data_IF_558540970092
#
_entry.id   IF_558540970092
#
_cell.length_a   1.000
_cell.length_b   1.000
_cell.length_c   1.000
_cell.angle_alpha   90.00
_cell.angle_beta   90.00
_cell.angle_gamma   90.00
#
_symmetry.space_group_name_H-M   'P 1'
#
loop_
_entity.id
_entity.type
_entity.pdbx_description
1 polymer ?
#
# COMPACT_ATOMS: atom_id res chain seq x y z
N UNK A 1 -8.13 11.33 -9.32
CA UNK A 1 -7.75 9.80 -8.60
C UNK A 1 -6.34 10.12 -7.79
N UNK A 2 -5.50 10.46 -8.16
CA UNK A 2 -4.61 10.88 -6.95
C UNK A 2 -4.74 11.57 -5.81
N UNK A 3 -5.61 12.41 -5.65
CA UNK A 3 -5.94 13.54 -4.15
C UNK A 3 -6.58 12.03 -3.58
N UNK A 4 -7.68 11.51 -4.09
CA UNK A 4 -7.87 10.37 -3.74
C UNK A 4 -6.97 9.64 -2.71
N UNK A 5 -6.11 8.77 -3.38
CA UNK A 5 -4.89 7.86 -3.17
C UNK A 5 -4.23 8.74 -2.10
N UNK A 6 -4.03 9.56 -2.45
CA UNK A 6 -2.96 10.78 -1.59
C UNK A 6 -4.02 10.95 0.30
N UNK A 7 -4.92 11.21 0.24
CA UNK A 7 -6.20 11.25 1.35
C UNK A 7 -6.12 10.18 2.13
N UNK A 8 -6.58 8.77 0.99
CA UNK A 8 -6.17 7.22 1.73
C UNK A 8 -5.10 7.00 2.13
N UNK A 9 -4.31 7.14 1.97
CA UNK A 9 -2.58 6.94 2.52
C UNK A 9 -2.49 8.15 3.43
N UNK A 10 -2.86 9.37 3.54
CA UNK A 10 -2.06 10.11 4.40
C UNK A 10 -3.26 9.51 5.90
N UNK A 11 -4.08 9.21 5.59
CA UNK A 11 -5.48 8.58 6.69
C UNK A 11 -4.81 7.51 7.28
N UNK A 12 -4.48 6.55 6.38
CA UNK A 12 -3.85 5.40 7.29
C UNK A 12 -2.47 5.21 7.76
N UNK A 13 -1.73 6.63 7.18
CA UNK A 13 -0.63 6.95 7.75
C UNK A 13 -1.14 6.96 9.52
N UNK A 14 -1.66 8.26 9.52
CA UNK A 14 -2.48 8.86 10.97
C UNK A 14 -2.84 7.16 11.45
N UNK A 15 -3.49 6.94 11.41
CA UNK A 15 -3.81 5.57 12.10
C UNK A 15 -3.28 4.86 12.33
N UNK A 16 -2.15 4.15 11.76
CA UNK A 16 -0.92 3.16 11.60
C UNK A 16 0.15 4.16 13.15
N UNK A 17 0.24 5.69 12.93
CA UNK A 17 1.15 5.92 13.66
C UNK A 17 0.38 6.27 15.08
N UNK A 18 -1.03 6.38 15.39
CA UNK A 18 -1.35 6.53 16.66
C UNK A 18 -1.63 5.04 17.14
N UNK A 19 -1.88 3.85 16.14
CA UNK A 19 -1.44 2.46 16.82
C UNK A 19 -0.18 2.17 17.49
N UNK A 20 1.30 3.18 16.71
CA UNK A 20 2.24 2.95 17.01
C UNK A 20 2.43 3.34 18.63
N UNK A 21 1.86 4.60 19.18
CA UNK A 21 1.69 5.30 20.22
C UNK A 21 1.27 4.42 21.37
N UNK A 22 -0.08 3.84 20.96
CA UNK A 22 -0.42 2.98 21.56
C UNK A 22 -0.13 1.22 21.86
N UNK A 23 0.34 0.62 21.25
CA UNK A 23 0.97 -0.12 21.06
C UNK A 23 1.94 -0.09 22.51
N UNK A 24 1.89 -1.57 23.42
CA UNK A 24 3.41 -1.48 24.23
C UNK A 24 4.53 -2.63 23.82
N UNK A 25 3.65 -3.25 23.10
CA UNK A 25 5.41 -3.92 22.68
C UNK A 25 6.28 -3.42 21.70
N UNK A 26 7.53 -3.29 21.81
CA UNK A 26 8.22 -2.66 21.13
C UNK A 26 8.02 -3.34 19.63
N UNK A 27 8.62 -3.66 19.58
CA UNK A 27 8.86 -4.97 17.87
C UNK A 27 7.27 -4.38 17.17
N UNK A 28 6.18 -4.68 17.52
CA UNK A 28 4.91 -4.17 17.16
C UNK A 28 5.13 -2.31 16.73
N UNK A 29 5.73 -1.88 17.53
CA UNK A 29 5.62 -0.34 17.95
C UNK A 29 6.05 -0.14 16.50
N UNK A 30 7.80 -0.44 16.35
CA UNK A 30 8.50 0.04 15.41
C UNK A 30 7.97 -0.31 13.80
N UNK A 31 7.10 -1.22 13.78
CA UNK A 31 6.27 -1.96 12.45
C UNK A 31 5.34 -1.14 12.00
N UNK A 32 4.64 -0.45 13.56
CA UNK A 32 3.62 0.55 12.56
C UNK A 32 4.13 1.78 12.55
N UNK A 33 5.52 2.39 12.69
CA UNK A 33 5.98 3.37 12.34
C UNK A 33 6.31 3.03 11.12
N UNK A 34 6.95 2.14 10.67
CA UNK A 34 7.34 2.14 9.72
C UNK A 34 6.61 1.81 8.32
N UNK A 35 5.42 0.93 8.82
CA UNK A 35 4.00 1.01 8.12
C UNK A 35 3.90 3.00 7.51
N UNK A 36 3.33 2.97 8.75
CA UNK A 36 3.26 4.87 8.66
C UNK A 36 3.70 5.35 7.81
N UNK A 37 5.15 5.49 8.48
CA UNK A 37 6.19 6.42 7.20
C UNK A 37 5.94 6.49 5.87
N UNK A 38 5.90 4.47 5.18
CA UNK A 38 5.85 4.13 4.08
C UNK A 38 4.75 4.60 3.24
N UNK A 39 3.38 4.38 4.16
CA UNK A 39 2.01 4.88 3.61
C UNK A 39 2.03 6.73 3.73
N UNK A 40 2.97 7.65 4.43
CA UNK A 40 2.72 8.75 4.38
C UNK A 40 3.37 9.11 3.05
N UNK A 41 4.89 8.86 3.23
CA UNK A 41 5.58 8.71 1.76
C UNK A 41 5.41 8.26 0.27
N UNK A 42 4.60 7.70 0.19
CA UNK A 42 3.73 6.94 -0.99
C UNK A 42 2.29 7.94 -1.24
N UNK A 43 1.96 8.79 -0.20
CA UNK A 43 0.90 9.66 -0.38
C UNK A 43 1.78 10.68 -1.00
N UNK A 44 2.98 10.94 -0.59
CA UNK A 44 3.71 12.11 -0.87
C UNK A 44 3.82 11.95 -2.32
N UNK A 45 4.62 11.17 -3.01
CA UNK A 45 4.52 10.36 -4.22
C UNK A 45 3.75 10.93 -4.83
N UNK A 46 2.55 10.81 -4.60
CA UNK A 46 1.09 10.63 -5.34
C UNK A 46 0.89 12.32 -5.38
N UNK A 47 1.38 13.05 -4.96
CA UNK A 47 1.27 14.69 -4.37
C UNK A 47 2.20 15.12 -5.47
N UNK A 48 2.83 14.41 -5.62
CA UNK A 48 4.60 15.09 -6.24
C UNK A 48 5.07 16.56 -5.15
N UNK A 49 5.01 15.67 -4.04
CA UNK A 49 5.54 16.14 -2.31
C UNK A 49 5.14 17.37 -2.33
N UNK A 50 3.57 17.67 -3.03
CA UNK A 50 3.21 19.19 -3.01
C UNK A 50 3.02 19.71 -3.92
N UNK A 51 3.54 19.61 -4.96
CA UNK A 51 3.72 20.49 -6.27
C UNK A 51 2.62 20.95 -6.86
N UNK A 52 1.76 20.19 -6.73
CA UNK A 52 0.13 20.47 -7.24
C UNK A 52 -0.72 21.16 -6.27
N UNK A 53 0.11 21.80 -4.63
CA UNK A 53 -0.28 22.44 -4.37
C UNK A 53 0.23 23.71 -4.51
N UNK A 54 1.60 23.82 -4.54
CA UNK A 54 2.19 25.07 -4.25
C UNK A 54 3.06 25.34 -6.12
N UNK A 55 2.33 24.31 -6.57
CA UNK A 55 3.18 24.97 -8.54
C UNK A 55 4.48 25.01 -8.61
N UNK A 56 5.39 24.66 -8.11
CA UNK A 56 6.66 25.00 -8.01
C UNK A 56 7.03 24.15 -9.34
N UNK A 57 8.09 24.61 -10.09
CA UNK A 57 8.81 23.66 -11.44
C UNK A 57 9.65 22.70 -10.79
N UNK A 58 9.81 21.89 -11.37
CA UNK A 58 10.31 21.04 -11.31
C UNK A 58 11.73 21.41 -12.00
N UNK A 59 13.26 20.90 -10.60
CA UNK A 59 14.32 21.14 -11.15
C UNK A 59 14.65 20.45 -12.57
N UNK A 60 15.69 21.08 -13.47
CA UNK A 60 15.46 21.01 -15.00
C UNK A 60 16.34 19.25 -14.72
N UNK A 61 17.44 18.68 -14.07
CA UNK A 61 17.78 17.90 -14.24
C UNK A 61 16.74 16.71 -13.96
N UNK A 62 15.89 16.68 -13.05
CA UNK A 62 14.82 15.83 -12.40
C UNK A 62 13.89 15.59 -13.62
N UNK A 63 13.13 16.78 -14.10
CA UNK A 63 12.33 17.05 -15.25
C UNK A 63 13.14 16.22 -16.67
N UNK A 64 14.28 15.55 -16.61
CA UNK A 64 14.88 15.42 -18.18
C UNK A 64 14.67 13.57 -17.34
N UNK A 65 14.71 13.60 -16.70
CA UNK A 65 14.48 11.83 -16.38
C UNK A 65 13.05 11.13 -16.11
N UNK A 66 12.22 12.18 -15.25
CA UNK A 66 11.00 12.07 -15.07
C UNK A 66 9.90 12.13 -16.38
N UNK A 67 8.79 11.49 -16.60
CA UNK A 67 8.40 10.91 -17.61
C UNK A 67 6.99 11.99 -17.97
N UNK A 68 6.90 12.57 -16.23
CA UNK A 68 5.77 13.46 -16.34
C UNK A 68 6.21 15.17 -16.23
N UNK A 69 7.53 15.12 -15.92
CA UNK A 69 7.85 16.39 -15.46
C UNK A 69 7.93 16.27 -14.27
N UNK A 70 7.83 15.88 -13.65
CA UNK A 70 7.02 16.13 -12.08
C UNK A 70 8.33 16.38 -10.96
N UNK A 71 7.55 16.42 -9.57
CA UNK A 71 9.24 16.45 -8.53
C UNK A 71 8.39 15.42 -7.54
N UNK A 72 8.45 13.94 -8.43
CA UNK A 72 8.36 12.95 -7.76
C UNK A 72 9.35 11.71 -8.50
N UNK A 73 9.66 10.49 -7.40
CA UNK A 73 10.56 8.94 -7.85
C UNK A 73 9.80 8.42 -8.55
N UNK A 74 8.75 8.12 -8.60
CA UNK A 74 7.58 6.94 -9.49
C UNK A 74 7.91 6.88 -10.69
N UNK A 75 7.61 8.64 -11.21
CA UNK A 75 7.76 9.12 -12.26
C UNK A 75 9.30 9.23 -13.13
N UNK A 76 10.08 8.56 -12.58
CA UNK A 76 11.03 8.62 -13.12
C UNK A 76 11.52 7.19 -13.70
N UNK A 77 11.44 7.35 -15.32
CA UNK A 77 11.82 6.76 -16.68
C UNK A 77 12.30 5.42 -16.24
N UNK A 78 13.72 4.58 -14.92
CA UNK A 78 14.05 3.69 -14.56
C UNK A 78 13.51 2.99 -14.07
N UNK A 79 12.21 4.17 -12.79
CA UNK A 79 11.42 3.41 -11.53
C UNK A 79 10.04 2.94 -12.46
N UNK A 80 9.42 4.10 -13.36
CA UNK A 80 8.12 4.07 -13.90
C UNK A 80 8.33 2.67 -14.57
N UNK A 81 9.13 2.28 -15.65
CA UNK A 81 8.92 1.22 -17.01
C UNK A 81 8.87 0.16 -15.47
N UNK A 82 9.20 0.07 -14.52
CA UNK A 82 8.84 -1.38 -13.46
C UNK A 82 7.68 -1.21 -12.25
N UNK A 83 7.29 0.02 -11.58
CA UNK A 83 6.62 0.25 -11.45
C UNK A 83 5.13 -0.78 -10.78
N UNK A 84 4.67 -1.04 -12.06
CA UNK A 84 3.50 -2.39 -12.20
C UNK A 84 3.88 -3.54 -12.02
N UNK A 85 4.97 -4.03 -12.33
CA UNK A 85 5.62 -5.08 -11.47
C UNK A 85 5.81 -5.30 -10.04
N UNK A 86 6.61 -4.30 -9.47
CA UNK A 86 7.01 -3.91 -8.19
C UNK A 86 5.46 -3.82 -7.06
N UNK A 87 4.91 -3.02 -7.82
CA UNK A 87 3.67 -2.95 -7.15
C UNK A 87 2.85 -4.35 -6.91
N UNK A 88 2.29 -4.99 -8.34
CA UNK A 88 1.87 -6.65 -8.07
C UNK A 88 2.21 -7.31 -7.58
N UNK A 89 3.60 -7.52 -7.36
CA UNK A 89 4.11 -8.20 -6.49
C UNK A 89 3.85 -8.26 -4.71
N UNK A 90 4.46 -7.26 -4.32
CA UNK A 90 3.90 -6.47 -3.11
C UNK A 90 2.46 -6.71 -2.99
N UNK A 91 1.62 -6.75 -3.71
CA UNK A 91 0.17 -6.89 -3.14
C UNK A 91 0.26 -8.23 -3.48
N UNK A 92 0.58 -9.05 -4.06
CA UNK A 92 1.26 -10.20 -4.34
C UNK A 92 1.51 -11.63 -2.70
N UNK A 93 2.82 -10.52 -2.57
CA UNK A 93 2.64 -11.73 -1.02
C UNK A 93 2.41 -10.95 -0.35
N UNK A 94 1.59 -10.07 0.15
CA UNK A 94 0.54 -9.25 1.06
C UNK A 94 -0.67 -10.39 0.75
N UNK A 95 -0.89 -11.01 -0.45
CA UNK A 95 -2.25 -11.76 -0.53
C UNK A 95 -1.60 -13.21 -0.15
N UNK A 96 -0.24 -13.57 -0.14
CA UNK A 96 0.01 -14.99 -0.01
C UNK A 96 0.40 -14.78 1.27
N UNK A 97 0.82 -13.83 2.24
CA UNK A 97 1.07 -13.25 4.05
C UNK A 97 -0.46 -13.94 4.37
N UNK A 98 -1.30 -13.21 3.86
CA UNK A 98 -2.61 -13.29 4.46
C UNK A 98 -3.31 -14.66 4.51
N UNK A 99 -3.18 -14.95 2.88
CA UNK A 99 -3.64 -16.69 3.27
C UNK A 99 -2.72 -17.78 4.00
N UNK A 100 -1.52 -17.39 4.27
CA UNK A 100 -0.90 -18.44 4.82
C UNK A 100 -0.51 -17.70 6.63
N UNK A 101 -0.79 -16.52 7.16
CA UNK A 101 -1.45 -16.53 8.19
C UNK A 101 -2.84 -17.15 8.63
N UNK A 102 -3.50 -16.94 7.91
CA UNK A 102 -4.87 -17.63 8.17
C UNK A 102 -4.71 -19.22 8.44
N UNK A 103 -4.14 -19.69 7.70
CA UNK A 103 -3.51 -21.42 7.74
C UNK A 103 -3.08 -21.64 8.96
N UNK A 104 -2.02 -20.89 8.95
CA UNK A 104 -1.04 -21.05 10.38
C UNK A 104 -2.01 -20.46 11.82
N UNK A 105 -2.57 -19.71 11.96
CA UNK A 105 -3.88 -19.43 13.03
C UNK A 105 -4.71 -20.58 13.36
N UNK A 106 -5.22 -21.45 12.48
CA UNK A 106 -6.07 -22.76 12.95
C UNK A 106 -5.37 -23.97 12.86
N UNK A 107 -3.33 -23.86 12.98
CA UNK A 107 -2.99 -25.13 12.94
C UNK A 107 -2.02 -25.00 14.43
N UNK A 108 -1.86 -23.64 14.83
CA UNK A 108 -1.29 -23.57 15.74
C UNK A 108 -1.86 -23.86 17.36
N UNK A 109 -1.43 -24.39 18.36
CA UNK A 109 -2.21 -24.88 19.44
C UNK A 109 -1.45 -24.15 20.40
N UNK A 110 -0.44 -23.22 20.16
CA UNK A 110 0.27 -22.90 21.78
C UNK A 110 0.30 -21.09 20.52
N UNK A 111 -0.58 -20.30 21.27
CA UNK A 111 -0.22 -19.02 20.69
C UNK A 111 0.52 -18.06 21.63
N UNK A 112 1.43 -18.26 22.19
CA UNK A 112 2.15 -17.46 22.61
C UNK A 112 3.73 -16.73 21.89
N UNK A 113 4.18 -17.26 20.99
CA UNK A 113 5.13 -17.03 20.30
C UNK A 113 4.85 -16.38 18.96
N UNK A 114 4.07 -16.72 18.45
CA UNK A 114 3.49 -16.25 16.86
C UNK A 114 2.28 -15.81 16.96
N UNK A 115 1.75 -15.07 17.96
CA UNK A 115 0.55 -14.65 18.23
C UNK A 115 0.55 -12.91 17.97
N UNK A 116 1.81 -12.21 18.25
CA UNK A 116 1.98 -10.76 17.70
C UNK A 116 2.32 -10.52 15.97
N UNK A 117 3.03 -11.34 15.30
CA UNK A 117 2.93 -11.24 14.14
C UNK A 117 2.08 -11.78 13.51
N UNK A 118 1.55 -12.88 13.33
CA UNK A 118 -0.04 -13.21 13.13
C UNK A 118 -0.91 -11.99 13.32
N UNK A 119 -1.10 -11.32 14.36
CA UNK A 119 -1.98 -10.31 14.58
C UNK A 119 -1.32 -9.05 13.40
N UNK A 120 -0.55 -9.22 12.56
CA UNK A 120 -0.11 -8.15 11.64
C UNK A 120 -0.85 -8.13 10.31
N UNK A 121 -1.05 -9.82 10.25
CA UNK A 121 -1.65 -9.89 8.95
C UNK A 121 -3.02 -9.50 8.62
N UNK A 122 -3.17 -8.89 7.66
CA UNK A 122 -4.65 -8.67 6.82
C UNK A 122 -5.07 -9.52 6.85
N UNK A 123 -7.03 -8.75 7.24
CA UNK A 123 -7.92 -9.98 7.09
C UNK A 123 -8.38 -10.31 5.73
N UNK A 124 -8.82 -11.64 5.24
CA UNK A 124 -9.30 -12.27 4.32
C UNK A 124 -9.79 -11.01 3.59
N UNK A 125 -11.02 -10.39 4.37
CA UNK A 125 -12.07 -9.51 3.50
C UNK A 125 -11.42 -8.65 2.99
N UNK A 126 -9.88 -8.00 2.87
CA UNK A 126 -9.43 -7.19 2.53
C UNK A 126 -8.37 -7.80 1.27
N UNK A 127 -8.99 -8.73 0.90
CA UNK A 127 -8.50 -9.46 0.18
C UNK A 127 -9.22 -9.26 -1.39
N UNK A 128 -10.26 -8.78 -1.66
CA UNK A 128 -11.39 -7.82 -2.33
C UNK A 128 -10.29 -6.56 -2.83
N UNK A 129 -9.63 -6.51 -2.25
CA UNK A 129 -9.01 -5.06 -2.62
C UNK A 129 -7.54 -5.19 -3.40
N UNK A 130 -6.79 -6.44 -2.65
CA UNK A 130 -5.16 -6.80 -2.92
C UNK A 130 -5.33 -7.49 -4.15
N UNK A 131 -6.60 -8.61 -4.45
CA UNK A 131 -6.30 -9.67 -5.74
C UNK A 131 -6.64 -9.05 -6.91
N UNK A 132 -7.76 -7.54 -7.28
CA UNK A 132 -7.73 -7.12 -8.03
C UNK A 132 -6.54 -5.76 -9.01
N UNK A 133 -6.36 -4.96 -7.57
CA UNK A 133 -5.33 -4.68 -7.93
C UNK A 133 -3.78 -5.06 -8.30
N UNK A 134 -3.55 -6.60 -7.33
CA UNK A 134 -2.46 -7.08 -8.56
C UNK A 134 -1.93 -7.79 -9.39
N UNK A 135 -3.33 -8.34 -9.73
CA UNK A 135 -3.55 -8.43 -10.68
C UNK A 135 -3.78 -7.72 -11.82
N UNK A 136 -4.18 -6.78 -11.76
CA UNK A 136 -4.24 -5.85 -12.63
C UNK A 136 -2.40 -4.66 -12.91
N UNK A 137 -2.28 -4.64 -11.88
CA UNK A 137 -0.88 -4.51 -12.38
C UNK A 137 0.58 -5.07 -13.09
N UNK A 138 -0.05 -6.62 -12.51
CA UNK A 138 1.09 -7.46 -13.79
C UNK A 138 0.50 -7.79 -14.54
N UNK A 139 -0.81 -7.41 -15.22
CA UNK A 139 -1.50 -7.68 -16.48
C UNK A 139 -0.98 -6.40 -17.30
N UNK A 140 -1.02 -5.17 -16.71
CA UNK A 140 -0.24 -3.78 -17.32
C UNK A 140 1.20 -4.45 -17.34
N UNK A 141 1.99 -4.75 -16.60
CA UNK A 141 3.69 -5.23 -16.73
C UNK A 141 3.47 -5.85 -18.26
N UNK A 142 3.30 -6.90 -18.12
CA UNK A 142 3.33 -8.18 -19.28
C UNK A 142 2.01 -7.47 -20.89
N UNK A 143 2.05 -6.43 -20.53
CA UNK A 143 1.33 -5.89 -21.67
C UNK A 143 0.29 -6.85 -21.93
N UNK A 144 -0.65 -7.91 -21.06
CA UNK A 144 -2.08 -8.47 -21.29
C UNK A 144 -3.28 -7.80 -22.17
N UNK A 145 -2.90 -6.56 -21.66
CA UNK A 145 -3.94 -5.63 -22.37
C UNK A 145 -4.08 -5.75 -23.61
N UNK A 146 -3.14 -5.97 -24.30
CA UNK A 146 -3.00 -5.50 -26.14
C UNK A 146 -3.73 -6.76 -26.76
N UNK A 147 -3.69 -8.37 -25.51
CA UNK A 147 -4.63 -9.14 -26.45
C UNK A 147 -5.79 -9.32 -25.89
N UNK A 148 -6.52 -8.51 -25.15
CA UNK A 148 -7.82 -7.87 -24.86
C UNK A 148 -8.54 -7.22 -25.72
N UNK A 149 -8.46 -6.57 -26.59
CA UNK A 149 -9.03 -5.50 -27.69
C UNK A 149 -9.75 -4.11 -26.92
N UNK A 150 -8.87 -3.54 -26.46
CA UNK A 150 -8.73 -2.22 -25.42
C UNK A 150 -9.57 -2.03 -24.77
N UNK A 151 -10.23 -3.14 -23.93
CA UNK A 151 -11.39 -3.18 -22.72
C UNK A 151 -10.66 -2.56 -21.29
N UNK A 152 -9.34 -2.35 -21.61
CA UNK A 152 -8.33 -1.18 -20.50
C UNK A 152 -8.38 0.28 -21.05
N UNK A 153 -9.03 1.08 -20.13
CA UNK A 153 -9.14 2.33 -20.38
C UNK A 153 -8.11 2.97 -20.02
N UNK A 154 -7.41 3.95 -20.71
CA UNK A 154 -6.17 5.18 -19.30
C UNK A 154 -6.91 5.91 -18.19
N UNK A 155 -6.05 5.50 -17.28
CA UNK A 155 -6.46 5.73 -16.10
C UNK A 155 -6.74 5.14 -14.94
N UNK A 156 -6.58 3.49 -15.68
CA UNK A 156 -7.04 2.32 -14.67
C UNK A 156 -5.55 2.12 -13.66
N UNK A 157 -4.50 2.36 -14.23
CA UNK A 157 -3.62 2.18 -13.14
C UNK A 157 -3.58 2.97 -12.17
N UNK A 158 -4.27 4.19 -11.87
CA UNK A 158 -4.62 5.07 -10.37
C UNK A 158 -5.59 4.94 -10.58
N UNK A 159 -6.47 4.43 -10.68
CA UNK A 159 -7.53 3.54 -10.00
C UNK A 159 -7.45 2.46 -9.55
N UNK A 160 -6.21 1.72 -9.86
CA UNK A 160 -5.93 0.53 -9.15
C UNK A 160 -5.42 0.11 -8.04
N UNK A 161 -4.20 1.42 -8.29
CA UNK A 161 -3.37 2.42 -6.74
C UNK A 161 -4.38 2.77 -5.58
N UNK A 162 -5.68 3.49 -6.29
CA UNK A 162 -6.56 3.76 -4.89
C UNK A 162 -7.38 2.69 -4.76
N UNK A 163 -8.00 1.70 -5.46
CA UNK A 163 -8.03 0.31 -5.03
C UNK A 163 -6.91 -0.61 -4.00
N UNK A 164 -6.16 -0.46 -3.82
CA UNK A 164 -4.66 -0.66 -2.84
C UNK A 164 -4.50 0.32 -1.62
N UNK A 165 -5.19 1.77 -2.12
CA UNK A 165 -5.02 2.59 -0.77
C UNK A 165 -5.83 2.12 0.22
N UNK A 166 -7.43 2.24 -0.83
CA UNK A 166 -8.44 1.79 0.25
C UNK A 166 -8.19 0.51 0.74
N UNK A 167 -7.58 -0.64 0.27
CA UNK A 167 -7.23 -2.00 1.26
C UNK A 167 -6.31 -1.47 2.00
N UNK A 168 -5.52 -0.48 2.02
CA UNK A 168 -4.48 -0.22 3.56
C UNK A 168 -5.12 0.64 4.27
N UNK A 169 -6.25 1.46 4.11
CA UNK A 169 -6.93 1.99 4.71
C UNK A 169 -8.09 1.07 6.16
N UNK A 170 -8.78 0.07 5.01
CA UNK A 170 -9.10 -0.88 5.60
C UNK A 170 -8.15 -2.22 6.44
N UNK A 171 -7.04 -2.28 6.11
CA UNK A 171 -5.85 -2.59 7.41
C UNK A 171 -5.38 -2.15 8.40
N UNK A 172 -5.38 -0.38 8.05
CA UNK A 172 -5.04 0.61 9.04
C UNK A 172 -5.99 0.04 10.42
N UNK A 173 -7.80 0.71 10.31
CA UNK A 173 -8.52 0.65 10.87
C UNK A 173 -8.61 -0.55 11.43
N UNK A 174 -8.36 -1.94 10.82
CA UNK A 174 -8.72 -3.31 11.65
C UNK A 174 -7.50 -3.39 12.63
N UNK A 175 -6.43 -2.45 12.87
CA UNK A 175 -5.51 -2.31 13.40
C UNK A 175 -6.20 -1.60 14.73
N UNK A 176 -6.91 -0.74 14.93
CA UNK A 176 -7.44 -0.31 15.79
C UNK A 176 -8.01 -1.17 16.83
N UNK A 177 -9.07 -2.01 16.00
CA UNK A 177 -10.04 -3.35 16.93
C UNK A 177 -8.91 -4.19 17.72
N UNK A 178 -8.08 -4.55 16.84
CA UNK A 178 -7.38 -5.60 16.99
C UNK A 178 -6.30 -5.27 18.39
N UNK A 179 -5.90 -3.70 18.31
CA UNK A 179 -4.92 -3.03 19.63
C UNK A 179 -5.88 -3.13 21.35
N UNK A 180 -6.92 -2.55 21.14
CA UNK A 180 -8.16 -2.18 21.91
C UNK A 180 -8.18 -4.02 22.35
N UNK A 181 -8.68 -4.90 21.65
CA UNK A 181 -8.46 -6.48 22.06
C UNK A 181 -7.40 -6.73 22.84
N UNK A 182 -6.35 -6.35 22.14
CA UNK A 182 -5.11 -6.82 23.34
C UNK A 182 -4.58 -6.25 24.22
N UNK A 183 -5.50 -4.80 24.50
CA UNK A 183 -5.39 -4.16 25.67
C UNK A 183 -6.18 -4.95 27.27
N UNK A 184 -7.52 -5.43 26.41
CA UNK A 184 -8.34 -6.14 27.45
C UNK A 184 -8.15 -7.33 27.99
N UNK A 185 -6.93 -7.81 27.04
CA UNK A 185 -6.70 -9.33 27.72
C UNK A 185 -5.37 -9.16 28.54
#
# INVERSE_FOLDING_TARGET
VEWSTFLLLLISAYILFTCAKNVRQVRLRIIYYALSGFSFVIGMEEMSWGQMIFNWKTPSQLALINDQGETNLHNIRLISDHSDLVYGLILALIILVTLAANRLTKRIKDKNFYTPLLNLAPSKMLLIYFIPASLFSLCLYFNIHEYTHGFIFRGEEELMEMVGAFGLLGYSTSMISRLKNMQQN
#
